data_IF_632330678101
#
_entry.id   IF_632330678101
#
_cell.length_a   1.000
_cell.length_b   1.000
_cell.length_c   1.000
_cell.angle_alpha   90.00
_cell.angle_beta   90.00
_cell.angle_gamma   90.00
#
_symmetry.space_group_name_H-M   'P 1'
#
loop_
_entity.id
_entity.type
_entity.pdbx_description
1 polymer ?
2 non-polymer ?
3 non-polymer ?
4 non-polymer ?
5 non-polymer ?
6 water ?
#
# COMPACT_ATOMS: atom_id res chain seq x y z
N UNK A 21 5.64 15.75 13.23
CA UNK A 21 5.57 14.28 12.79
C UNK A 21 5.57 14.11 11.28
N UNK A 22 6.03 12.98 10.73
CA UNK A 22 5.93 12.78 9.27
C UNK A 22 4.47 12.84 8.84
N UNK A 23 4.22 13.38 7.65
CA UNK A 23 2.85 13.44 7.12
C UNK A 23 2.69 12.47 5.94
N UNK A 24 1.65 11.69 6.00
CA UNK A 24 1.39 10.59 5.10
C UNK A 24 0.20 10.97 4.25
N UNK A 25 0.30 10.79 2.94
CA UNK A 25 -0.83 11.02 2.04
C UNK A 25 -1.08 9.83 1.18
N UNK A 26 -2.36 9.54 0.97
CA UNK A 26 -2.81 8.42 0.13
C UNK A 26 -3.49 9.00 -1.10
N UNK A 27 -3.01 8.66 -2.30
CA UNK A 27 -3.52 9.16 -3.55
C UNK A 27 -4.13 8.05 -4.36
N UNK A 28 -5.44 8.18 -4.65
CA UNK A 28 -6.14 7.22 -5.53
C UNK A 28 -6.17 7.80 -6.95
N UNK A 29 -5.71 6.99 -7.94
CA UNK A 29 -5.59 7.43 -9.34
C UNK A 29 -6.51 6.57 -10.25
N UNK A 30 -7.54 7.16 -10.89
CA UNK A 30 -8.42 6.34 -11.72
C UNK A 30 -9.46 5.71 -10.82
N UNK A 31 -10.33 4.93 -11.47
CA UNK A 31 -11.58 4.46 -10.81
C UNK A 31 -11.34 3.52 -9.66
N UNK A 32 -10.54 2.50 -9.90
CA UNK A 32 -10.21 1.61 -8.76
C UNK A 32 -9.47 2.29 -7.61
N UNK A 33 -8.44 3.06 -7.92
CA UNK A 33 -7.78 3.86 -6.91
C UNK A 33 -8.71 4.72 -6.06
N UNK A 34 -9.67 5.38 -6.70
CA UNK A 34 -10.62 6.30 -6.06
C UNK A 34 -11.65 5.51 -5.25
N UNK A 35 -11.95 4.28 -5.74
CA UNK A 35 -12.79 3.36 -4.95
C UNK A 35 -12.10 2.98 -3.66
N UNK A 36 -10.79 2.67 -3.74
CA UNK A 36 -10.05 2.29 -2.54
C UNK A 36 -10.01 3.44 -1.55
N UNK A 37 -9.77 4.63 -2.05
CA UNK A 37 -9.73 5.80 -1.17
C UNK A 37 -11.10 6.01 -0.48
N UNK A 38 -12.21 6.00 -1.27
CA UNK A 38 -13.52 6.04 -0.64
C UNK A 38 -13.77 4.95 0.44
N UNK A 39 -13.45 3.70 0.15
CA UNK A 39 -13.66 2.62 1.13
C UNK A 39 -12.76 2.80 2.39
N UNK A 40 -11.60 3.44 2.25
CA UNK A 40 -10.72 3.62 3.41
C UNK A 40 -11.17 4.78 4.28
N UNK A 41 -11.65 5.85 3.66
CA UNK A 41 -12.29 6.94 4.40
C UNK A 41 -13.51 6.43 5.18
N UNK A 42 -14.34 5.63 4.50
CA UNK A 42 -15.50 5.00 5.17
C UNK A 42 -15.05 4.30 6.45
N UNK A 43 -14.06 3.41 6.33
CA UNK A 43 -13.53 2.70 7.50
C UNK A 43 -12.99 3.62 8.59
N UNK A 44 -12.72 4.90 8.29
CA UNK A 44 -12.17 5.85 9.23
C UNK A 44 -10.66 5.69 9.26
N UNK A 45 -9.90 6.77 9.24
CA UNK A 45 -8.46 6.66 9.19
C UNK A 45 -7.89 8.03 9.30
N UNK A 46 -7.29 8.39 10.43
CA UNK A 46 -7.08 9.81 10.43
C UNK A 46 -5.54 9.88 10.60
N UNK A 47 -4.99 11.09 10.68
CA UNK A 47 -3.56 11.44 10.51
C UNK A 47 -3.05 11.19 9.08
N UNK A 48 -3.97 10.95 8.16
CA UNK A 48 -3.67 10.64 6.77
C UNK A 48 -4.52 11.55 5.88
N UNK A 49 -3.87 12.18 4.92
CA UNK A 49 -4.56 13.03 3.99
C UNK A 49 -4.87 12.23 2.72
N UNK A 50 -6.07 12.35 2.23
CA UNK A 50 -6.51 11.61 1.02
C UNK A 50 -6.65 12.57 -0.14
N UNK A 51 -6.30 12.07 -1.34
CA UNK A 51 -6.38 12.87 -2.57
C UNK A 51 -6.95 11.93 -3.64
N UNK A 52 -7.99 12.37 -4.30
CA UNK A 52 -8.57 11.62 -5.42
C UNK A 52 -8.24 12.30 -6.74
N UNK A 53 -7.76 11.45 -7.71
CA UNK A 53 -7.37 11.95 -9.02
C UNK A 53 -8.06 11.11 -10.07
N UNK A 54 -8.71 11.75 -11.02
CA UNK A 54 -9.37 11.02 -12.12
C UNK A 54 -9.66 11.94 -13.29
N UNK A 55 -9.84 11.31 -14.48
CA UNK A 55 -10.36 11.98 -15.67
C UNK A 55 -11.89 12.06 -15.61
N UNK A 56 -12.50 10.94 -15.14
CA UNK A 56 -13.95 10.75 -15.06
C UNK A 56 -14.55 11.69 -14.01
N UNK A 57 -15.26 12.71 -14.45
CA UNK A 57 -15.87 13.61 -13.47
C UNK A 57 -17.09 13.06 -12.77
N UNK A 58 -17.80 12.14 -13.43
CA UNK A 58 -18.92 11.49 -12.76
C UNK A 58 -18.47 10.71 -11.50
N UNK A 59 -17.44 9.92 -11.64
CA UNK A 59 -16.89 9.18 -10.54
C UNK A 59 -16.28 10.11 -9.51
N UNK A 60 -15.48 11.06 -9.95
CA UNK A 60 -14.86 11.99 -9.00
C UNK A 60 -15.85 12.81 -8.18
N UNK A 61 -17.01 13.20 -8.72
CA UNK A 61 -17.95 13.98 -7.93
C UNK A 61 -18.48 13.20 -6.74
N UNK A 62 -18.41 11.88 -6.78
CA UNK A 62 -18.81 11.05 -5.65
C UNK A 62 -17.70 10.75 -4.66
N UNK A 63 -16.51 11.20 -4.93
CA UNK A 63 -15.40 10.88 -4.02
C UNK A 63 -15.64 11.61 -2.68
N UNK A 64 -15.32 10.91 -1.63
CA UNK A 64 -15.35 11.48 -0.29
C UNK A 64 -14.05 12.18 0.09
N UNK A 65 -13.06 12.11 -0.76
CA UNK A 65 -11.79 12.75 -0.48
C UNK A 65 -11.82 14.28 -0.37
N UNK A 66 -10.99 14.79 0.56
CA UNK A 66 -10.90 16.22 0.84
C UNK A 66 -10.28 17.00 -0.31
N UNK A 67 -9.50 16.36 -1.12
CA UNK A 67 -8.76 17.02 -2.17
C UNK A 67 -9.00 16.21 -3.45
N UNK A 68 -9.62 16.84 -4.45
CA UNK A 68 -10.04 16.17 -5.67
C UNK A 68 -9.36 16.86 -6.83
N UNK A 69 -8.82 16.08 -7.77
CA UNK A 69 -8.17 16.67 -8.90
C UNK A 69 -8.69 16.03 -10.16
N UNK A 70 -9.38 16.79 -10.96
CA UNK A 70 -9.82 16.29 -12.27
C UNK A 70 -8.69 16.57 -13.26
N UNK A 71 -8.15 15.56 -13.83
CA UNK A 71 -7.08 15.72 -14.83
C UNK A 71 -7.70 15.51 -16.22
N UNK A 72 -7.14 16.14 -17.25
CA UNK A 72 -7.43 15.92 -18.65
C UNK A 72 -8.80 16.39 -19.11
N UNK A 73 -9.32 17.38 -18.42
CA UNK A 73 -10.64 17.95 -18.74
C UNK A 73 -10.66 18.29 -20.25
N UNK A 74 -9.58 18.88 -20.73
CA UNK A 74 -9.48 19.23 -22.14
C UNK A 74 -9.37 17.99 -23.02
N UNK A 75 -8.55 17.02 -22.59
CA UNK A 75 -8.35 15.85 -23.43
C UNK A 75 -9.62 15.02 -23.51
N UNK A 76 -10.34 14.87 -22.37
CA UNK A 76 -11.43 13.94 -22.29
C UNK A 76 -12.79 14.57 -22.10
N UNK A 77 -12.84 15.85 -21.79
CA UNK A 77 -14.09 16.56 -21.57
C UNK A 77 -14.92 16.05 -20.40
N UNK A 78 -14.25 15.56 -19.36
CA UNK A 78 -14.92 15.10 -18.17
C UNK A 78 -15.18 13.60 -18.17
N UNK A 79 -14.93 12.93 -19.31
CA UNK A 79 -15.06 11.48 -19.40
C UNK A 79 -13.76 10.83 -18.94
N UNK A 80 -13.81 9.46 -18.87
CA UNK A 80 -12.58 8.75 -18.63
C UNK A 80 -11.78 8.59 -19.93
N UNK A 81 -10.72 7.83 -19.81
CA UNK A 81 -9.70 7.73 -20.85
C UNK A 81 -10.14 6.66 -21.90
N UNK A 82 -11.24 5.98 -21.59
CA UNK A 82 -11.79 5.01 -22.56
C UNK A 82 -10.83 3.84 -22.75
N UNK A 83 -10.13 3.50 -21.68
CA UNK A 83 -9.17 2.39 -21.61
C UNK A 83 -7.87 2.61 -22.40
N UNK A 84 -7.59 3.82 -22.81
CA UNK A 84 -6.36 4.19 -23.53
C UNK A 84 -5.33 4.73 -22.54
N UNK A 85 -4.29 4.00 -22.19
CA UNK A 85 -3.38 4.52 -21.18
C UNK A 85 -2.57 5.70 -21.61
N UNK A 86 -2.41 5.94 -22.93
CA UNK A 86 -1.71 7.13 -23.35
C UNK A 86 -2.46 8.40 -22.97
N UNK A 87 -3.80 8.38 -22.97
CA UNK A 87 -4.61 9.52 -22.60
C UNK A 87 -4.51 9.79 -21.09
N UNK A 88 -4.50 8.73 -20.26
CA UNK A 88 -4.21 8.96 -18.85
C UNK A 88 -2.85 9.55 -18.54
N UNK A 89 -1.84 9.08 -19.26
CA UNK A 89 -0.51 9.66 -19.09
C UNK A 89 -0.48 11.17 -19.44
N UNK A 90 -1.06 11.51 -20.60
CA UNK A 90 -1.05 12.92 -21.07
C UNK A 90 -1.92 13.77 -20.19
N UNK A 91 -2.98 13.16 -19.63
CA UNK A 91 -3.86 13.92 -18.70
C UNK A 91 -3.12 14.29 -17.42
N UNK A 92 -2.27 13.35 -16.88
CA UNK A 92 -1.50 13.69 -15.65
C UNK A 92 -0.42 14.73 -15.91
N UNK A 93 0.28 14.57 -17.06
CA UNK A 93 1.36 15.50 -17.39
C UNK A 93 0.82 16.89 -17.54
N UNK A 94 -0.32 16.98 -18.20
CA UNK A 94 -0.94 18.28 -18.39
C UNK A 94 -1.33 18.94 -17.06
N UNK A 95 -1.63 18.13 -16.02
CA UNK A 95 -2.05 18.67 -14.73
C UNK A 95 -0.95 18.56 -13.68
N UNK A 96 0.31 18.59 -14.09
CA UNK A 96 1.44 18.36 -13.17
C UNK A 96 1.42 19.37 -12.02
N UNK A 97 1.21 20.68 -12.34
CA UNK A 97 1.28 21.65 -11.24
C UNK A 97 0.15 21.49 -10.24
N UNK A 98 -1.07 21.05 -10.68
CA UNK A 98 -2.08 20.81 -9.65
C UNK A 98 -1.73 19.56 -8.81
N UNK A 99 -1.02 18.63 -9.44
CA UNK A 99 -0.60 17.41 -8.71
C UNK A 99 0.50 17.72 -7.73
N UNK A 100 1.49 18.54 -8.13
CA UNK A 100 2.56 18.95 -7.19
C UNK A 100 1.96 19.66 -5.98
N UNK A 101 0.98 20.57 -6.20
CA UNK A 101 0.52 21.37 -5.09
C UNK A 101 -0.28 20.55 -4.10
N UNK A 102 -0.94 19.47 -4.57
CA UNK A 102 -1.69 18.63 -3.67
C UNK A 102 -0.76 17.76 -2.84
N UNK A 103 0.39 17.39 -3.41
CA UNK A 103 1.42 16.58 -2.75
C UNK A 103 2.30 17.36 -1.77
N UNK A 104 2.55 18.62 -2.04
CA UNK A 104 3.56 19.41 -1.35
C UNK A 104 3.44 19.30 0.18
N UNK A 105 4.53 19.02 0.83
CA UNK A 105 4.63 18.79 2.26
C UNK A 105 4.63 17.32 2.67
N UNK A 106 4.23 16.41 1.80
CA UNK A 106 4.15 15.01 2.21
C UNK A 106 5.55 14.42 2.44
N UNK A 107 5.73 13.71 3.54
CA UNK A 107 6.94 12.90 3.72
C UNK A 107 6.83 11.51 3.10
N UNK A 108 5.62 10.94 3.09
CA UNK A 108 5.32 9.64 2.50
C UNK A 108 4.08 9.74 1.70
N UNK A 109 4.12 9.13 0.49
CA UNK A 109 2.92 9.11 -0.41
C UNK A 109 2.64 7.67 -0.85
N UNK A 110 1.40 7.22 -0.63
CA UNK A 110 0.97 5.93 -1.13
C UNK A 110 0.10 6.18 -2.37
N UNK A 111 0.47 5.61 -3.49
CA UNK A 111 -0.25 5.87 -4.78
C UNK A 111 -0.96 4.56 -5.09
N UNK A 112 -2.28 4.55 -5.08
CA UNK A 112 -3.04 3.33 -5.32
C UNK A 112 -3.89 3.42 -6.58
N UNK A 113 -3.88 2.32 -7.34
CA UNK A 113 -4.55 2.38 -8.64
C UNK A 113 -4.79 0.97 -9.16
N UNK A 114 -5.85 0.82 -10.01
CA UNK A 114 -6.10 -0.50 -10.68
C UNK A 114 -5.34 -0.45 -12.01
N UNK A 115 -4.38 -1.31 -12.28
CA UNK A 115 -3.72 -1.33 -13.55
C UNK A 115 -4.56 -2.02 -14.63
N UNK A 116 -4.42 -1.55 -15.86
CA UNK A 116 -5.13 -2.16 -16.95
C UNK A 116 -6.05 -1.25 -17.72
N UNK A 117 -6.70 -0.28 -17.07
CA UNK A 117 -7.57 0.76 -17.71
C UNK A 117 -6.75 1.92 -18.26
N UNK A 118 -7.43 3.02 -18.53
CA UNK A 118 -6.71 4.10 -19.19
C UNK A 118 -6.09 5.08 -18.20
N UNK A 119 -6.83 5.49 -17.18
CA UNK A 119 -6.37 6.54 -16.27
C UNK A 119 -5.32 6.03 -15.26
N UNK A 120 -5.62 5.02 -14.46
CA UNK A 120 -4.64 4.46 -13.52
C UNK A 120 -3.36 3.98 -14.21
N UNK A 121 -3.55 3.30 -15.35
CA UNK A 121 -2.35 2.75 -16.01
C UNK A 121 -1.42 3.85 -16.44
N UNK A 122 -1.95 4.90 -17.07
CA UNK A 122 -1.13 5.96 -17.62
C UNK A 122 -0.75 7.04 -16.63
N UNK A 123 -1.64 7.38 -15.68
CA UNK A 123 -1.49 8.58 -14.84
C UNK A 123 -0.75 8.15 -13.58
N UNK A 124 -0.97 6.93 -13.08
CA UNK A 124 -0.44 6.57 -11.77
C UNK A 124 1.11 6.64 -11.75
N UNK A 125 1.82 6.19 -12.79
CA UNK A 125 3.29 6.34 -12.82
C UNK A 125 3.74 7.74 -12.87
N UNK A 126 2.91 8.65 -13.41
CA UNK A 126 3.32 10.06 -13.45
C UNK A 126 3.14 10.73 -12.12
N UNK A 127 2.06 10.40 -11.44
CA UNK A 127 1.84 10.87 -10.06
C UNK A 127 2.96 10.38 -9.18
N UNK A 128 3.31 9.09 -9.31
CA UNK A 128 4.43 8.56 -8.52
C UNK A 128 5.72 9.31 -8.76
N UNK A 129 6.06 9.51 -10.04
CA UNK A 129 7.30 10.24 -10.33
C UNK A 129 7.27 11.64 -9.74
N UNK A 130 6.12 12.35 -9.88
CA UNK A 130 6.05 13.69 -9.29
C UNK A 130 6.29 13.64 -7.76
N UNK A 131 5.66 12.67 -7.11
CA UNK A 131 5.84 12.54 -5.67
C UNK A 131 7.30 12.29 -5.30
N UNK A 132 7.97 11.45 -6.06
CA UNK A 132 9.34 11.05 -5.67
C UNK A 132 10.28 12.18 -5.97
N UNK A 133 10.04 12.90 -7.08
CA UNK A 133 10.88 14.05 -7.39
C UNK A 133 10.61 15.24 -6.47
N UNK A 134 9.51 15.28 -5.76
CA UNK A 134 9.34 16.29 -4.74
C UNK A 134 9.85 15.88 -3.36
N UNK A 135 10.54 14.75 -3.25
CA UNK A 135 11.10 14.28 -1.99
C UNK A 135 10.30 13.31 -1.12
N UNK A 136 9.08 12.94 -1.49
CA UNK A 136 8.37 12.01 -0.64
C UNK A 136 8.92 10.60 -0.86
N UNK A 137 8.91 9.79 0.24
CA UNK A 137 9.04 8.33 0.08
C UNK A 137 7.78 7.86 -0.61
N UNK A 138 7.91 7.21 -1.75
CA UNK A 138 6.73 6.95 -2.59
C UNK A 138 6.50 5.47 -2.76
N UNK A 139 5.32 4.99 -2.30
CA UNK A 139 4.97 3.58 -2.32
C UNK A 139 3.75 3.41 -3.26
N UNK A 140 3.89 2.57 -4.25
CA UNK A 140 2.71 2.17 -5.04
C UNK A 140 2.08 0.84 -4.57
N UNK A 141 0.74 0.83 -4.55
CA UNK A 141 -0.05 -0.35 -4.22
C UNK A 141 -1.06 -0.45 -5.38
N UNK A 142 -0.81 -1.41 -6.31
CA UNK A 142 -1.68 -1.48 -7.47
C UNK A 142 -2.20 -2.88 -7.66
N UNK A 143 -3.42 -2.95 -8.27
CA UNK A 143 -3.94 -4.24 -8.69
C UNK A 143 -3.66 -4.59 -10.17
N UNK A 144 -3.51 -5.90 -10.48
CA UNK A 144 -3.64 -6.40 -11.91
C UNK A 144 -5.02 -6.96 -12.16
N UNK A 145 -5.48 -6.85 -13.38
CA UNK A 145 -6.84 -7.26 -13.67
C UNK A 145 -7.10 -8.77 -13.56
N UNK A 146 -8.36 -9.05 -13.38
CA UNK A 146 -8.83 -10.46 -13.38
C UNK A 146 -8.62 -11.09 -14.76
N UNK A 147 -8.27 -12.36 -14.81
CA UNK A 147 -8.09 -13.01 -16.09
C UNK A 147 -9.34 -12.95 -16.97
N UNK A 148 -10.53 -12.95 -16.33
CA UNK A 148 -11.79 -13.08 -17.08
C UNK A 148 -11.97 -11.69 -17.90
N UNK A 149 -11.13 -10.68 -17.59
CA UNK A 149 -11.15 -9.38 -18.33
C UNK A 149 -10.28 -9.43 -19.59
N UNK A 150 -9.62 -10.55 -19.83
CA UNK A 150 -8.99 -10.78 -21.10
C UNK A 150 -7.51 -10.40 -21.17
N UNK A 151 -6.93 -10.86 -22.28
CA UNK A 151 -5.51 -10.76 -22.48
C UNK A 151 -5.12 -9.36 -22.72
N UNK A 152 -5.95 -8.60 -23.41
CA UNK A 152 -5.43 -7.23 -23.52
C UNK A 152 -5.38 -6.34 -22.29
N UNK A 153 -6.40 -6.38 -21.59
CA UNK A 153 -6.34 -5.74 -20.28
C UNK A 153 -5.05 -6.17 -19.53
N UNK A 154 -4.74 -7.45 -19.57
CA UNK A 154 -3.59 -7.96 -18.81
C UNK A 154 -2.27 -7.41 -19.35
N UNK A 155 -2.10 -7.37 -20.68
CA UNK A 155 -0.90 -6.79 -21.28
C UNK A 155 -0.76 -5.29 -20.98
N UNK A 156 -1.86 -4.52 -21.05
CA UNK A 156 -1.78 -3.09 -20.73
C UNK A 156 -1.38 -2.98 -19.27
N UNK A 157 -1.93 -3.89 -18.41
CA UNK A 157 -1.67 -3.75 -16.99
C UNK A 157 -0.22 -4.03 -16.71
N UNK A 158 0.37 -4.97 -17.43
CA UNK A 158 1.77 -5.34 -17.14
C UNK A 158 2.69 -4.22 -17.56
N UNK A 159 2.35 -3.54 -18.63
CA UNK A 159 3.10 -2.32 -18.96
C UNK A 159 2.96 -1.23 -17.89
N UNK A 160 1.77 -1.08 -17.30
CA UNK A 160 1.64 -0.15 -16.20
C UNK A 160 2.50 -0.52 -15.01
N UNK A 161 2.52 -1.83 -14.67
CA UNK A 161 3.25 -2.29 -13.54
C UNK A 161 4.70 -1.94 -13.76
N UNK A 162 5.22 -2.18 -14.98
CA UNK A 162 6.64 -1.87 -15.24
C UNK A 162 6.94 -0.38 -15.09
N UNK A 163 6.06 0.48 -15.61
CA UNK A 163 6.21 1.93 -15.46
C UNK A 163 6.18 2.36 -13.99
N UNK A 164 5.28 1.76 -13.19
CA UNK A 164 5.20 2.10 -11.78
C UNK A 164 6.51 1.70 -11.11
N UNK A 165 7.00 0.50 -11.41
CA UNK A 165 8.28 0.08 -10.77
C UNK A 165 9.38 1.09 -11.06
N UNK A 166 9.42 1.65 -12.25
CA UNK A 166 10.45 2.61 -12.59
C UNK A 166 10.27 3.94 -11.86
N UNK A 167 9.11 4.19 -11.29
CA UNK A 167 8.84 5.53 -10.75
C UNK A 167 8.72 5.57 -9.23
N UNK A 168 8.47 4.46 -8.55
CA UNK A 168 8.24 4.48 -7.11
C UNK A 168 9.52 4.11 -6.38
N UNK A 169 9.52 4.28 -5.02
CA UNK A 169 10.54 3.70 -4.18
C UNK A 169 10.32 2.23 -3.96
N UNK A 170 9.09 1.79 -3.76
CA UNK A 170 8.66 0.41 -3.47
C UNK A 170 7.30 0.19 -4.04
N UNK A 171 7.06 -1.04 -4.49
CA UNK A 171 5.80 -1.41 -5.17
C UNK A 171 5.21 -2.68 -4.57
N UNK A 172 3.93 -2.60 -4.28
CA UNK A 172 3.14 -3.75 -3.88
C UNK A 172 2.10 -4.01 -4.95
N UNK A 173 2.08 -5.20 -5.51
CA UNK A 173 1.11 -5.63 -6.54
C UNK A 173 0.19 -6.72 -6.00
N UNK A 174 -1.09 -6.49 -6.22
CA UNK A 174 -2.25 -7.31 -5.81
C UNK A 174 -2.91 -7.88 -7.07
N UNK A 175 -2.63 -9.12 -7.47
CA UNK A 175 -3.38 -9.67 -8.61
C UNK A 175 -4.81 -9.88 -8.21
N UNK A 176 -5.73 -9.23 -8.96
CA UNK A 176 -7.15 -9.41 -8.57
C UNK A 176 -7.59 -10.89 -8.62
N UNK A 177 -6.94 -11.75 -9.46
CA UNK A 177 -7.27 -13.16 -9.50
C UNK A 177 -7.07 -13.83 -8.13
N UNK A 178 -6.18 -13.28 -7.28
CA UNK A 178 -6.08 -13.78 -5.92
C UNK A 178 -7.36 -13.63 -5.07
N UNK A 179 -8.27 -12.69 -5.42
CA UNK A 179 -9.52 -12.62 -4.66
C UNK A 179 -10.41 -13.83 -4.88
N UNK A 180 -10.20 -14.51 -5.97
CA UNK A 180 -11.02 -15.67 -6.27
C UNK A 180 -10.62 -16.81 -5.37
N UNK A 181 -9.44 -16.69 -4.72
CA UNK A 181 -8.95 -17.73 -3.80
C UNK A 181 -9.52 -17.60 -2.39
N UNK A 182 -10.12 -16.47 -2.06
CA UNK A 182 -10.62 -16.19 -0.72
C UNK A 182 -12.10 -15.96 -0.62
N UNK A 183 -12.84 -16.00 -1.73
CA UNK A 183 -14.27 -15.92 -1.75
C UNK A 183 -14.85 -17.31 -1.77
N UNK A 184 -16.11 -17.46 -1.32
CA UNK A 184 -16.96 -18.57 -1.79
C UNK A 184 -17.91 -18.08 -2.91
N UNK A 185 -18.78 -18.98 -3.41
CA UNK A 185 -19.58 -18.63 -4.62
C UNK A 185 -20.58 -17.48 -4.38
N UNK A 186 -20.85 -17.18 -3.09
CA UNK A 186 -21.76 -16.10 -2.74
C UNK A 186 -21.16 -14.82 -2.20
N UNK A 187 -19.88 -14.82 -1.87
CA UNK A 187 -19.29 -13.61 -1.31
C UNK A 187 -19.58 -12.39 -2.26
N UNK A 188 -20.18 -11.32 -1.74
CA UNK A 188 -20.47 -10.15 -2.58
C UNK A 188 -19.21 -9.55 -3.14
N UNK A 189 -19.27 -9.09 -4.38
CA UNK A 189 -18.06 -8.48 -4.93
C UNK A 189 -17.52 -7.31 -4.12
N UNK A 190 -18.38 -6.52 -3.45
CA UNK A 190 -17.88 -5.38 -2.69
C UNK A 190 -17.13 -5.79 -1.45
N UNK A 191 -17.48 -6.99 -0.89
CA UNK A 191 -16.74 -7.55 0.22
C UNK A 191 -15.37 -8.05 -0.19
N UNK A 192 -15.27 -8.73 -1.33
CA UNK A 192 -13.98 -9.08 -1.89
C UNK A 192 -13.11 -7.83 -2.07
N UNK A 193 -13.66 -6.79 -2.69
CA UNK A 193 -12.82 -5.61 -2.90
C UNK A 193 -12.32 -5.01 -1.60
N UNK A 194 -13.16 -5.03 -0.52
CA UNK A 194 -12.67 -4.52 0.76
C UNK A 194 -11.47 -5.33 1.25
N UNK A 195 -11.46 -6.64 1.02
CA UNK A 195 -10.28 -7.43 1.39
C UNK A 195 -9.02 -6.98 0.67
N UNK A 196 -9.14 -6.64 -0.59
CA UNK A 196 -7.92 -6.15 -1.23
C UNK A 196 -7.53 -4.78 -0.67
N UNK A 197 -8.51 -3.97 -0.27
CA UNK A 197 -8.15 -2.66 0.26
C UNK A 197 -7.34 -2.80 1.55
N UNK A 198 -7.50 -3.93 2.26
CA UNK A 198 -6.83 -4.04 3.56
C UNK A 198 -5.33 -4.00 3.41
N UNK A 199 -4.80 -4.50 2.29
CA UNK A 199 -3.36 -4.51 2.11
C UNK A 199 -2.85 -3.09 2.27
N UNK A 200 -3.44 -2.16 1.56
CA UNK A 200 -3.08 -0.73 1.69
C UNK A 200 -3.43 -0.19 3.06
N UNK A 201 -4.64 -0.46 3.53
CA UNK A 201 -5.09 0.19 4.75
C UNK A 201 -4.21 -0.22 5.93
N UNK A 202 -3.85 -1.48 5.99
CA UNK A 202 -2.98 -1.96 7.10
C UNK A 202 -1.55 -1.47 6.96
N UNK A 203 -1.02 -1.48 5.76
CA UNK A 203 0.28 -0.84 5.55
C UNK A 203 0.32 0.58 6.11
N UNK A 204 -0.65 1.40 5.68
CA UNK A 204 -0.63 2.80 6.03
C UNK A 204 -0.79 2.97 7.53
N UNK A 205 -1.81 2.28 8.11
CA UNK A 205 -2.03 2.29 9.56
C UNK A 205 -0.79 1.85 10.29
N UNK A 206 -0.11 0.84 9.79
CA UNK A 206 1.05 0.33 10.48
C UNK A 206 2.13 1.37 10.60
N UNK A 207 2.41 2.05 9.49
CA UNK A 207 3.41 3.11 9.45
C UNK A 207 2.97 4.27 10.31
N UNK A 208 1.71 4.64 10.20
CA UNK A 208 1.20 5.74 11.00
C UNK A 208 1.40 5.48 12.50
N UNK A 209 1.01 4.29 12.98
CA UNK A 209 1.25 3.93 14.39
C UNK A 209 2.77 3.89 14.76
N UNK A 210 3.64 3.47 13.88
CA UNK A 210 5.05 3.33 14.13
C UNK A 210 5.67 4.71 14.30
N UNK A 211 5.13 5.67 13.62
CA UNK A 211 5.55 7.05 13.75
C UNK A 211 4.97 7.69 15.01
N UNK A 212 3.76 7.36 15.35
CA UNK A 212 3.11 8.13 16.41
C UNK A 212 3.51 7.65 17.81
N UNK A 213 3.74 6.33 17.99
CA UNK A 213 3.92 5.78 19.34
C UNK A 213 5.41 5.74 19.65
N UNK A 214 5.77 5.95 20.88
CA UNK A 214 7.18 5.86 21.25
C UNK A 214 7.44 4.46 21.78
N UNK A 215 8.39 3.77 21.16
CA UNK A 215 8.60 2.40 21.62
C UNK A 215 9.75 2.27 22.62
N UNK A 216 9.74 1.19 23.37
CA UNK A 216 10.87 0.85 24.24
C UNK A 216 12.15 0.69 23.47
N UNK A 217 12.09 -0.09 22.37
CA UNK A 217 13.09 -0.08 21.32
C UNK A 217 12.42 0.63 20.16
N UNK A 218 12.73 1.91 20.01
CA UNK A 218 11.97 2.85 19.20
C UNK A 218 12.38 2.78 17.74
N UNK A 219 11.38 2.71 16.90
CA UNK A 219 11.54 2.81 15.45
C UNK A 219 10.96 4.15 14.98
N UNK A 220 11.50 4.69 13.89
CA UNK A 220 10.97 5.95 13.41
C UNK A 220 11.02 6.01 11.91
N UNK A 221 10.62 7.16 11.38
CA UNK A 221 10.50 7.28 9.93
C UNK A 221 11.86 7.20 9.24
N UNK A 222 12.97 7.52 9.93
CA UNK A 222 14.25 7.31 9.30
C UNK A 222 14.48 5.82 8.98
N UNK A 223 14.00 4.90 9.88
CA UNK A 223 14.10 3.44 9.64
C UNK A 223 13.19 3.05 8.45
N UNK A 224 11.96 3.60 8.41
CA UNK A 224 11.08 3.35 7.24
C UNK A 224 11.83 3.66 5.95
N UNK A 225 12.42 4.87 5.88
CA UNK A 225 13.18 5.28 4.70
C UNK A 225 14.35 4.34 4.34
N UNK A 226 15.05 3.90 5.34
CA UNK A 226 16.18 3.02 5.08
C UNK A 226 15.73 1.75 4.43
N UNK A 227 14.60 1.19 4.93
CA UNK A 227 14.10 -0.09 4.43
C UNK A 227 13.38 0.03 3.09
N UNK A 228 12.69 1.15 2.83
CA UNK A 228 11.82 1.32 1.64
C UNK A 228 12.39 2.13 0.51
N UNK A 229 13.42 2.97 0.69
CA UNK A 229 13.81 3.86 -0.42
C UNK A 229 14.54 3.11 -1.52
N UNK A 230 14.08 3.33 -2.77
CA UNK A 230 14.79 2.80 -3.94
C UNK A 230 15.05 1.31 -3.80
N UNK A 231 14.03 0.54 -3.46
CA UNK A 231 14.19 -0.88 -3.15
C UNK A 231 13.19 -1.83 -3.83
N UNK A 232 12.56 -1.44 -4.94
CA UNK A 232 11.73 -2.37 -5.81
C UNK A 232 10.48 -2.98 -5.18
N UNK A 233 10.36 -4.28 -5.22
CA UNK A 233 9.16 -4.96 -4.66
C UNK A 233 9.13 -4.93 -3.14
N UNK A 234 7.95 -4.88 -2.55
CA UNK A 234 7.77 -4.87 -1.10
C UNK A 234 6.60 -5.72 -0.63
N UNK A 235 6.67 -6.07 0.68
CA UNK A 235 5.53 -6.69 1.39
C UNK A 235 5.25 -5.80 2.61
N UNK A 236 4.01 -5.54 2.98
CA UNK A 236 3.74 -4.79 4.24
C UNK A 236 2.60 -5.58 4.84
N UNK A 237 2.74 -6.01 6.09
CA UNK A 237 1.75 -6.87 6.72
C UNK A 237 1.68 -6.58 8.22
N UNK A 238 0.54 -6.90 8.80
CA UNK A 238 0.26 -6.80 10.22
C UNK A 238 -0.33 -8.15 10.58
N UNK A 239 0.05 -8.67 11.74
CA UNK A 239 -0.52 -9.87 12.30
C UNK A 239 -0.80 -9.69 13.77
N UNK A 240 -1.97 -10.16 14.21
CA UNK A 240 -2.44 -10.00 15.60
C UNK A 240 -2.81 -11.36 16.16
N UNK A 241 -2.45 -11.64 17.42
CA UNK A 241 -2.80 -12.95 17.96
C UNK A 241 -2.72 -12.92 19.47
N UNK A 242 -3.26 -13.97 20.05
CA UNK A 242 -3.47 -14.12 21.47
C UNK A 242 -3.19 -15.54 21.89
N UNK A 243 -3.11 -15.68 23.17
CA UNK A 243 -3.06 -16.98 23.72
C UNK A 243 -1.69 -17.57 23.49
N UNK A 244 -1.72 -18.87 23.55
CA UNK A 244 -0.50 -19.62 23.53
C UNK A 244 0.00 -19.52 22.13
N UNK A 245 1.28 -19.29 21.98
CA UNK A 245 2.01 -19.32 20.72
C UNK A 245 1.69 -18.00 19.98
N UNK A 246 1.17 -17.02 20.71
CA UNK A 246 0.70 -15.81 20.05
C UNK A 246 1.79 -15.12 19.20
N UNK A 247 3.06 -15.12 19.66
CA UNK A 247 4.07 -14.40 18.88
C UNK A 247 4.38 -15.08 17.55
N UNK A 248 4.45 -16.37 17.57
CA UNK A 248 4.65 -17.06 16.30
C UNK A 248 3.46 -16.89 15.37
N UNK A 249 2.24 -17.08 15.89
CA UNK A 249 1.06 -16.96 15.03
C UNK A 249 0.93 -15.54 14.47
N UNK A 250 1.11 -14.50 15.30
CA UNK A 250 1.06 -13.14 14.78
C UNK A 250 2.13 -12.89 13.72
N UNK A 251 3.32 -13.43 13.94
CA UNK A 251 4.35 -13.15 12.94
C UNK A 251 4.08 -13.92 11.66
N UNK A 252 3.52 -15.11 11.74
CA UNK A 252 3.19 -15.82 10.50
C UNK A 252 2.04 -15.11 9.74
N UNK A 253 1.12 -14.48 10.44
CA UNK A 253 0.03 -13.76 9.82
C UNK A 253 0.53 -12.52 9.12
N UNK A 254 1.40 -11.81 9.80
CA UNK A 254 1.99 -10.62 9.18
C UNK A 254 2.62 -10.90 7.82
N UNK A 255 3.24 -12.07 7.64
CA UNK A 255 4.03 -12.31 6.41
C UNK A 255 3.34 -13.20 5.38
N UNK A 256 2.09 -13.59 5.61
CA UNK A 256 1.54 -14.65 4.79
C UNK A 256 0.26 -14.25 4.05
N UNK A 257 0.20 -13.10 3.44
CA UNK A 257 -1.10 -12.77 2.72
C UNK A 257 -1.32 -13.62 1.45
N UNK A 258 -2.49 -14.23 1.29
CA UNK A 258 -2.79 -14.88 0.00
C UNK A 258 -3.09 -13.94 -1.15
N UNK A 259 -2.98 -12.60 -0.99
CA UNK A 259 -3.30 -11.64 -2.08
C UNK A 259 -2.09 -11.06 -2.76
N UNK A 260 -0.89 -11.48 -2.38
CA UNK A 260 0.27 -10.69 -2.77
C UNK A 260 0.97 -11.41 -3.92
N UNK A 261 1.54 -10.64 -4.84
CA UNK A 261 2.41 -11.19 -5.87
C UNK A 261 3.77 -11.54 -5.27
N UNK A 262 4.28 -10.68 -4.40
CA UNK A 262 5.62 -10.79 -3.81
C UNK A 262 5.42 -11.32 -2.41
N UNK A 263 5.77 -12.58 -2.19
CA UNK A 263 5.92 -13.13 -0.86
C UNK A 263 7.24 -12.67 -0.21
N UNK A 264 7.41 -12.99 1.08
CA UNK A 264 8.59 -12.56 1.84
C UNK A 264 9.86 -13.36 1.53
N UNK A 265 9.75 -14.41 0.73
CA UNK A 265 10.94 -15.20 0.42
C UNK A 265 12.00 -14.39 -0.33
N UNK A 266 13.19 -14.36 0.18
CA UNK A 266 14.29 -13.66 -0.42
C UNK A 266 14.54 -12.22 0.12
N UNK A 267 13.69 -11.74 1.02
CA UNK A 267 13.84 -10.38 1.53
C UNK A 267 15.23 -10.05 2.08
N UNK A 268 15.77 -8.96 1.62
CA UNK A 268 17.08 -8.49 2.05
C UNK A 268 16.99 -7.48 3.21
N UNK A 269 15.96 -6.61 3.22
CA UNK A 269 15.68 -5.74 4.38
C UNK A 269 14.33 -5.99 5.03
N UNK A 270 14.29 -5.89 6.34
CA UNK A 270 13.04 -6.00 7.09
C UNK A 270 12.98 -4.93 8.17
N UNK A 271 11.84 -4.27 8.27
CA UNK A 271 11.47 -3.47 9.45
C UNK A 271 10.41 -4.29 10.16
N UNK A 272 10.64 -4.58 11.46
CA UNK A 272 9.70 -5.36 12.24
C UNK A 272 9.47 -4.78 13.58
N UNK A 273 8.22 -4.64 13.93
CA UNK A 273 7.77 -4.10 15.21
C UNK A 273 6.83 -5.09 15.90
N UNK A 274 7.12 -5.31 17.19
CA UNK A 274 6.25 -6.07 18.04
C UNK A 274 5.67 -5.18 19.11
N UNK A 275 4.36 -5.24 19.27
CA UNK A 275 3.63 -4.53 20.29
C UNK A 275 2.90 -5.52 21.18
N UNK A 276 3.00 -5.29 22.50
CA UNK A 276 2.31 -6.13 23.46
C UNK A 276 2.18 -5.36 24.76
N UNK A 277 1.54 -6.02 25.70
CA UNK A 277 1.36 -5.49 27.04
C UNK A 277 2.61 -5.76 27.86
N UNK A 278 2.45 -5.57 29.16
CA UNK A 278 3.58 -5.78 30.05
C UNK A 278 4.02 -7.22 30.08
N UNK A 279 3.19 -8.18 29.65
CA UNK A 279 3.68 -9.56 29.70
C UNK A 279 4.63 -9.92 28.56
N UNK A 280 4.84 -9.04 27.56
CA UNK A 280 5.63 -9.41 26.38
C UNK A 280 7.02 -9.93 26.82
N UNK A 281 7.36 -11.14 26.38
CA UNK A 281 8.60 -11.77 26.85
C UNK A 281 9.73 -11.64 25.83
N UNK A 282 10.97 -11.64 26.34
CA UNK A 282 12.10 -11.72 25.44
C UNK A 282 12.04 -12.96 24.57
N UNK A 283 11.75 -14.12 25.20
CA UNK A 283 11.67 -15.34 24.44
C UNK A 283 10.69 -15.22 23.24
N UNK A 284 9.50 -14.70 23.47
CA UNK A 284 8.52 -14.66 22.38
C UNK A 284 8.90 -13.66 21.29
N UNK A 285 9.59 -12.61 21.65
CA UNK A 285 10.17 -11.66 20.65
C UNK A 285 11.18 -12.36 19.77
N UNK A 286 12.09 -13.17 20.39
CA UNK A 286 13.00 -13.95 19.58
C UNK A 286 12.26 -14.89 18.65
N UNK A 287 11.21 -15.59 19.14
CA UNK A 287 10.53 -16.57 18.28
C UNK A 287 9.96 -15.87 17.02
N UNK A 288 9.28 -14.78 17.24
CA UNK A 288 8.68 -14.02 16.12
C UNK A 288 9.75 -13.56 15.13
N UNK A 289 10.87 -13.01 15.65
CA UNK A 289 11.95 -12.57 14.77
C UNK A 289 12.43 -13.73 13.90
N UNK A 290 12.65 -14.91 14.53
CA UNK A 290 13.15 -16.06 13.76
C UNK A 290 12.19 -16.53 12.67
N UNK A 291 10.87 -16.49 12.94
CA UNK A 291 9.89 -16.81 11.90
C UNK A 291 10.17 -15.99 10.66
N UNK A 292 10.38 -14.67 10.85
CA UNK A 292 10.57 -13.79 9.72
C UNK A 292 11.95 -14.01 9.13
N UNK A 293 12.98 -14.23 9.95
CA UNK A 293 14.24 -14.54 9.28
C UNK A 293 14.21 -15.84 8.48
N UNK A 294 13.60 -16.89 9.04
CA UNK A 294 13.51 -18.15 8.32
C UNK A 294 12.76 -17.95 7.00
N UNK A 295 11.53 -17.42 7.05
CA UNK A 295 10.78 -17.22 5.81
C UNK A 295 11.56 -16.34 4.84
N UNK A 296 12.33 -15.37 5.33
CA UNK A 296 13.23 -14.64 4.45
C UNK A 296 14.13 -15.60 3.70
N UNK A 297 14.88 -16.46 4.42
CA UNK A 297 15.86 -17.34 3.79
C UNK A 297 16.98 -16.49 3.19
N UNK A 298 17.58 -15.67 4.06
CA UNK A 298 18.57 -14.64 3.72
C UNK A 298 19.34 -13.97 4.85
N UNK A 299 20.42 -13.34 4.42
CA UNK A 299 21.30 -12.62 5.31
C UNK A 299 20.79 -11.16 5.30
N UNK A 300 19.72 -10.94 6.07
CA UNK A 300 18.82 -9.76 6.05
C UNK A 300 19.38 -8.49 6.72
N UNK A 301 18.83 -7.38 6.35
CA UNK A 301 19.06 -6.15 7.12
C UNK A 301 17.80 -5.93 7.97
N UNK A 302 17.79 -6.47 9.20
CA UNK A 302 16.62 -6.33 10.06
C UNK A 302 16.76 -5.19 11.05
N UNK A 303 15.73 -4.34 11.10
CA UNK A 303 15.59 -3.25 12.06
C UNK A 303 14.39 -3.64 12.93
N UNK A 304 14.66 -4.02 14.20
CA UNK A 304 13.68 -4.59 15.07
C UNK A 304 13.26 -3.56 16.12
N UNK A 305 11.98 -3.49 16.39
CA UNK A 305 11.51 -2.61 17.44
C UNK A 305 10.48 -3.27 18.35
N UNK A 306 10.25 -2.59 19.49
CA UNK A 306 9.23 -3.11 20.42
C UNK A 306 8.50 -1.99 21.12
N UNK A 307 7.16 -2.17 21.25
CA UNK A 307 6.32 -1.24 21.98
C UNK A 307 5.59 -2.01 23.07
N UNK A 308 5.55 -1.43 24.27
CA UNK A 308 4.77 -1.96 25.37
C UNK A 308 3.55 -1.05 25.51
N UNK A 309 2.39 -1.62 25.26
CA UNK A 309 1.13 -0.93 25.42
C UNK A 309 0.39 -1.59 26.58
N UNK A 310 0.40 -1.01 27.76
CA UNK A 310 -0.25 -1.69 28.88
C UNK A 310 -1.74 -1.85 28.71
N UNK A 311 -2.37 -1.22 27.69
CA UNK A 311 -3.82 -1.40 27.48
C UNK A 311 -3.99 -2.83 26.92
N UNK A 312 -2.90 -3.44 26.45
CA UNK A 312 -2.97 -4.78 25.89
C UNK A 312 -2.88 -5.80 27.01
N UNK A 313 -3.50 -7.02 26.78
CA UNK A 313 -3.53 -7.74 28.00
C UNK A 313 -2.82 -9.00 27.28
N UNK A 314 -3.67 -9.76 26.57
CA UNK A 314 -3.37 -11.04 26.06
C UNK A 314 -2.95 -10.90 24.54
N UNK A 315 -2.98 -9.71 23.99
CA UNK A 315 -2.83 -9.45 22.58
C UNK A 315 -1.42 -9.07 22.19
N UNK A 316 -0.97 -9.57 21.05
CA UNK A 316 0.29 -9.12 20.52
C UNK A 316 0.13 -8.87 19.01
N UNK A 317 0.76 -7.76 18.55
CA UNK A 317 0.70 -7.33 17.18
C UNK A 317 2.11 -7.31 16.62
N UNK A 318 2.30 -7.91 15.47
CA UNK A 318 3.56 -7.86 14.76
C UNK A 318 3.32 -7.13 13.44
N UNK A 319 4.14 -6.12 13.20
CA UNK A 319 4.15 -5.36 11.96
C UNK A 319 5.40 -5.72 11.19
N UNK A 320 5.26 -5.99 9.88
CA UNK A 320 6.42 -6.31 9.10
C UNK A 320 6.44 -5.53 7.78
N UNK A 321 7.57 -4.94 7.45
CA UNK A 321 7.81 -4.32 6.16
C UNK A 321 9.02 -5.04 5.58
N UNK A 322 8.85 -5.72 4.45
CA UNK A 322 9.99 -6.41 3.87
C UNK A 322 10.31 -5.95 2.44
N UNK A 323 11.59 -5.79 2.13
CA UNK A 323 11.98 -5.32 0.80
C UNK A 323 13.28 -5.99 0.36
N UNK A 324 13.74 -5.63 -0.83
CA UNK A 324 15.05 -6.11 -1.27
C UNK A 324 15.07 -7.53 -1.83
N UNK A 325 14.39 -7.77 -2.93
CA UNK A 325 14.36 -9.13 -3.51
C UNK A 325 15.19 -9.35 -4.78
#
# INVERSE_FOLDING_TARGET
MGSSHHHHHHSSGLVPRGSHMATLKVIGVGGGGNNAVNRMIDHGMNNVEFIAINTDGQALNLSKAESKIQIGEKLTRGLGAGANPEIGKKAAEESREQIEDAIQGADMVFVTSGMGGGTGTGAAPVVAKIAKEMGALTVGVVTRPFSFEGRKRQTQAAAGVEAMKAAVDTLIVIPNDRLLDIVDKSTPMMEAFKEADNVLRQGVQGISDLIAVSGEVNLDFADVKTIMSNQGSALMGIGVSSGENRAVEAAKKAISSPLLETSIVGAQGVLMNITGGESLSLFEAQEAADIVQDAADEDVNMIFGTVINPELQDEIVVTVIATGFD
#
